data_IF_660967177591
#
_entry.id   IF_660967177591
#
_cell.length_a   1.000
_cell.length_b   1.000
_cell.length_c   1.000
_cell.angle_alpha   90.00
_cell.angle_beta   90.00
_cell.angle_gamma   90.00
#
_symmetry.space_group_name_H-M   'P 1'
#
loop_
_entity.id
_entity.type
_entity.pdbx_description
1 polymer ?
#
# COMPACT_ATOMS: atom_id res chain seq x y z
N UNK A 1 -5.51 2.57 -16.38
CA UNK A 1 -5.56 1.82 -17.38
C UNK A 1 -5.80 0.52 -17.36
N UNK A 2 -5.29 -0.28 -16.30
CA UNK A 2 -5.86 -1.66 -15.90
C UNK A 2 -7.60 -1.82 -15.75
N UNK A 3 -7.94 -1.17 -14.80
CA UNK A 3 -9.98 -1.00 -14.60
C UNK A 3 -10.41 -0.73 -15.52
N UNK A 4 -9.89 0.50 -16.41
CA UNK A 4 -10.39 0.28 -18.06
C UNK A 4 -10.55 -0.78 -18.88
N UNK A 5 -9.06 -1.44 -19.22
CA UNK A 5 -8.69 -2.48 -19.78
C UNK A 5 -9.45 -3.84 -19.22
N UNK A 6 -9.91 -3.96 -17.90
CA UNK A 6 -10.95 -5.16 -17.35
C UNK A 6 -12.14 -4.89 -17.85
N UNK A 7 -12.62 -3.86 -17.37
CA UNK A 7 -14.58 -3.39 -17.60
C UNK A 7 -14.46 -3.57 -19.49
N UNK A 8 -13.71 -3.12 -19.95
CA UNK A 8 -13.91 -3.35 -21.37
C UNK A 8 -14.02 -4.80 -22.00
N UNK A 9 -13.46 -5.78 -21.59
CA UNK A 9 -13.05 -6.99 -21.68
C UNK A 9 -14.43 -7.96 -21.03
N UNK A 10 -14.71 -7.23 -20.26
CA UNK A 10 -16.23 -7.44 -19.21
C UNK A 10 -16.99 -7.44 -20.19
N UNK A 11 -17.58 -6.12 -20.37
CA UNK A 11 -18.15 -5.84 -21.29
C UNK A 11 -18.28 -6.11 -22.96
N UNK A 12 -17.10 -6.60 -23.69
CA UNK A 12 -17.06 -7.12 -24.89
C UNK A 12 -17.34 -9.10 -24.98
N UNK A 13 -17.38 -9.45 -23.51
CA UNK A 13 -18.19 -10.57 -23.24
C UNK A 13 -19.38 -10.75 -22.31
N UNK A 14 -19.77 -9.75 -22.67
CA UNK A 14 -21.61 -9.49 -22.71
C UNK A 14 -21.85 -9.51 -21.03
N UNK A 15 -21.25 -8.87 -19.80
CA UNK A 15 -20.96 -8.63 -18.75
C UNK A 15 -21.26 -7.77 -18.08
N UNK A 16 -22.00 -7.18 -17.43
CA UNK A 16 -21.79 -6.18 -16.60
C UNK A 16 -20.97 -5.86 -15.93
N UNK A 17 -19.89 -5.27 -15.94
CA UNK A 17 -18.65 -4.66 -15.41
C UNK A 17 -18.78 -4.53 -13.67
N UNK A 18 -20.21 -3.95 -13.45
CA UNK A 18 -20.51 -3.72 -11.42
C UNK A 18 -21.19 -5.14 -11.01
N UNK A 19 -21.25 -5.95 -11.86
CA UNK A 19 -21.14 -7.59 -10.87
C UNK A 19 -19.83 -8.21 -10.42
N UNK A 20 -18.99 -7.08 -10.63
CA UNK A 20 -17.23 -7.80 -10.60
C UNK A 20 -16.77 -7.00 -9.20
N UNK A 21 -16.43 -7.33 -8.36
CA UNK A 21 -15.52 -7.04 -7.49
C UNK A 21 -14.01 -6.54 -7.62
N UNK A 22 -13.31 -5.47 -7.68
CA UNK A 22 -11.96 -5.42 -8.25
C UNK A 22 -11.64 -4.93 -6.41
N UNK A 23 -10.29 -5.38 -6.27
CA UNK A 23 -9.89 -5.65 -5.05
C UNK A 23 -8.39 -4.86 -5.02
N UNK A 24 -8.21 -3.98 -4.25
CA UNK A 24 -7.05 -2.80 -4.34
C UNK A 24 -5.59 -3.61 -3.12
N UNK A 25 -4.51 -4.00 -3.20
CA UNK A 25 -3.82 -3.94 -1.63
C UNK A 25 -3.35 -2.97 -1.79
N UNK A 26 -3.02 -2.67 0.06
CA UNK A 26 -1.87 -1.42 0.26
C UNK A 26 -1.53 -1.37 1.41
N UNK A 27 -0.11 -1.13 1.22
CA UNK A 27 0.59 -1.09 2.83
C UNK A 27 -0.12 -0.35 3.29
N UNK A 28 -0.60 -0.12 4.96
CA UNK A 28 -0.89 0.48 6.01
C UNK A 28 -0.46 1.01 7.37
N UNK A 29 0.08 1.81 7.59
CA UNK A 29 0.77 2.21 8.96
C UNK A 29 -0.29 3.38 9.32
N UNK A 30 -0.67 3.19 10.43
CA UNK A 30 -1.31 4.40 11.16
C UNK A 30 -0.75 4.55 12.57
N UNK A 31 -0.27 5.57 13.18
CA UNK A 31 -0.03 6.55 14.53
C UNK A 31 -0.98 7.56 14.83
N UNK A 32 -0.34 8.09 15.78
CA UNK A 32 -0.61 9.78 16.34
C UNK A 32 -0.42 10.60 15.52
N UNK A 33 1.43 10.41 15.08
CA UNK A 33 1.73 11.34 14.35
C UNK A 33 2.27 10.68 12.92
N UNK A 34 2.45 11.35 12.01
CA UNK A 34 3.00 11.04 10.79
C UNK A 34 4.83 10.73 11.00
N UNK A 35 5.24 11.63 11.71
CA UNK A 35 6.68 11.56 12.10
C UNK A 35 6.73 9.84 12.57
N UNK A 36 5.92 9.73 13.67
CA UNK A 36 5.98 8.14 14.72
C UNK A 36 5.58 7.50 13.83
N UNK A 37 4.47 7.85 12.83
CA UNK A 37 4.26 6.61 11.81
C UNK A 37 5.52 6.05 11.09
N UNK A 38 6.06 6.93 10.53
CA UNK A 38 7.11 6.59 9.57
C UNK A 38 8.54 6.20 10.44
N UNK A 39 8.82 6.69 11.71
CA UNK A 39 9.89 6.60 12.29
C UNK A 39 9.71 4.44 12.81
N UNK A 40 8.22 4.26 13.22
CA UNK A 40 8.03 3.01 13.32
C UNK A 40 7.85 1.88 12.47
N UNK A 41 7.36 2.16 11.17
CA UNK A 41 7.15 1.71 10.13
C UNK A 41 8.50 1.12 8.80
N UNK A 42 8.83 2.33 8.66
CA UNK A 42 10.14 2.47 7.45
C UNK A 42 10.99 1.18 7.18
N UNK A 43 11.26 0.44 8.51
CA UNK A 43 12.31 0.00 8.23
C UNK A 43 11.51 -1.73 7.37
N UNK A 44 10.46 -1.85 7.74
CA UNK A 44 9.84 -3.27 7.61
C UNK A 44 9.43 -2.83 6.36
N UNK A 45 8.75 -1.52 5.76
CA UNK A 45 8.48 -1.41 4.30
C UNK A 45 9.69 -1.32 3.42
N UNK A 46 10.81 -0.81 4.12
CA UNK A 46 12.29 -0.99 3.39
C UNK A 46 12.45 -2.68 3.32
N UNK A 47 12.55 -3.59 4.22
CA UNK A 47 12.96 -4.63 4.01
C UNK A 47 11.74 -5.42 3.40
N UNK A 48 10.10 -5.36 3.11
CA UNK A 48 9.51 -5.48 2.46
C UNK A 48 9.83 -5.69 0.76
N UNK A 49 10.17 -4.14 0.78
CA UNK A 49 10.51 -3.69 -0.78
C UNK A 49 11.74 -4.37 -1.71
N UNK A 50 12.64 -4.59 -0.59
CA UNK A 50 14.18 -5.32 -0.45
C UNK A 50 14.01 -6.12 -1.38
N UNK A 51 13.08 -7.17 -0.50
CA UNK A 51 12.78 -8.92 -0.58
C UNK A 51 11.99 -9.02 -2.04
N UNK A 52 11.06 -8.19 -2.42
CA UNK A 52 10.40 -8.86 -3.69
C UNK A 52 11.14 -8.07 -5.22
N UNK A 53 11.70 -6.96 -4.75
CA UNK A 53 13.07 -6.30 -5.91
C UNK A 53 13.89 -7.47 -5.62
N UNK A 54 14.48 -8.04 -4.84
CA UNK A 54 15.69 -9.58 -5.07
C UNK A 54 14.51 -10.51 -5.91
N UNK A 55 13.46 -10.83 -5.44
CA UNK A 55 12.83 -12.02 -6.75
C UNK A 55 11.61 -11.56 -7.73
N UNK A 56 11.70 -10.03 -7.78
CA UNK A 56 11.58 -9.80 -9.61
C UNK A 56 13.04 -9.90 -10.01
N UNK A 57 14.31 -9.41 -9.56
CA UNK A 57 15.40 -9.86 -10.46
C UNK A 57 15.69 -10.95 -10.71
N UNK A 58 15.68 -11.77 -9.62
CA UNK A 58 15.95 -13.39 -9.98
C UNK A 58 15.00 -14.16 -10.96
N UNK A 59 13.47 -13.54 -10.89
CA UNK A 59 12.36 -13.96 -11.65
C UNK A 59 13.07 -13.61 -13.01
N UNK A 60 13.26 -12.82 -13.51
CA UNK A 60 13.71 -12.36 -15.00
C UNK A 60 14.91 -12.71 -15.50
N UNK A 61 15.47 -13.39 -14.72
CA UNK A 61 16.88 -14.39 -15.33
C UNK A 61 17.90 -13.02 -16.09
N UNK A 62 17.33 -11.69 -15.36
CA UNK A 62 18.82 -11.06 -16.12
C UNK A 62 19.52 -10.67 -15.01
N UNK A 63 20.85 -11.05 -15.16
CA UNK A 63 22.17 -10.21 -14.79
C UNK A 63 21.85 -9.15 -14.95
N UNK A 64 21.83 -8.50 -13.93
CA UNK A 64 22.42 -7.29 -13.74
C UNK A 64 20.92 -5.95 -13.50
N UNK A 65 19.65 -6.48 -13.80
CA UNK A 65 18.78 -5.21 -13.48
C UNK A 65 18.45 -4.82 -11.76
N UNK A 66 19.32 -5.05 -11.11
CA UNK A 66 19.60 -4.67 -9.79
C UNK A 66 18.66 -2.93 -9.93
N UNK A 67 18.10 -2.82 -10.79
CA UNK A 67 17.77 -1.20 -11.14
C UNK A 67 16.56 -0.82 -9.69
N UNK A 68 15.68 -1.70 -9.61
CA UNK A 68 14.66 -1.84 -8.36
C UNK A 68 15.60 -1.51 -7.11
N UNK A 69 16.23 -2.65 -7.01
CA UNK A 69 17.39 -2.44 -5.65
C UNK A 69 18.36 -1.15 -5.36
N UNK A 70 18.95 -0.63 -6.39
CA UNK A 70 19.85 0.36 -6.31
C UNK A 70 18.96 1.71 -6.52
N UNK A 71 17.57 2.27 -6.22
CA UNK A 71 16.41 2.95 -6.38
C UNK A 71 15.92 2.97 -5.52
N UNK A 72 16.21 1.80 -4.56
CA UNK A 72 15.94 1.70 -3.28
C UNK A 72 16.13 2.68 -2.19
N UNK A 73 15.60 4.00 -2.17
CA UNK A 73 15.77 4.73 -1.02
C UNK A 73 16.20 4.32 0.57
N UNK A 74 17.57 4.65 0.76
CA UNK A 74 17.39 4.26 2.33
C UNK A 74 15.82 4.84 3.56
N UNK A 75 16.33 3.14 5.03
CA UNK A 75 15.36 4.20 5.62
C UNK A 75 15.30 5.73 6.58
N UNK A 76 16.39 6.07 6.47
CA UNK A 76 16.56 7.35 7.07
C UNK A 76 15.91 8.33 5.97
N UNK A 77 16.05 8.23 4.54
CA UNK A 77 15.27 9.02 3.52
C UNK A 77 13.83 8.93 3.36
N UNK A 78 13.56 7.53 3.47
CA UNK A 78 12.50 6.87 3.73
C UNK A 78 11.24 7.99 4.65
N UNK A 79 11.68 8.03 6.03
CA UNK A 79 11.59 8.92 7.20
C UNK A 79 11.35 10.45 7.26
N UNK A 80 12.68 10.73 6.63
CA UNK A 80 12.99 12.46 6.11
C UNK A 80 11.88 12.68 4.82
N UNK A 81 11.50 11.84 3.86
CA UNK A 81 10.61 12.53 3.22
C UNK A 81 8.81 12.13 3.26
N UNK A 82 9.00 10.75 4.73
CA UNK A 82 7.47 10.86 5.09
C UNK A 82 6.78 10.32 3.95
N UNK A 83 6.97 9.50 2.42
CA UNK A 83 6.59 9.02 1.29
C UNK A 83 7.39 8.12 0.96
N UNK A 84 6.48 6.87 0.66
CA UNK A 84 7.24 5.67 -0.07
C UNK A 84 6.67 5.28 -1.14
N UNK A 85 7.00 4.97 -2.23
CA UNK A 85 6.33 4.51 -3.22
C UNK A 85 6.25 2.95 -3.52
N UNK A 86 5.24 1.81 -3.10
CA UNK A 86 5.13 0.78 -3.30
C UNK A 86 4.58 0.18 -4.67
N UNK A 87 5.67 0.19 -5.32
CA UNK A 87 5.17 -0.71 -6.55
C UNK A 87 4.01 0.17 -7.42
N UNK A 88 4.67 0.99 -7.48
CA UNK A 88 3.89 2.37 -8.57
C UNK A 88 3.01 3.67 -7.32
N UNK A 89 2.64 2.84 -6.08
CA UNK A 89 1.81 3.24 -5.73
C UNK A 89 2.17 3.58 -4.21
N UNK A 90 1.49 4.81 -3.64
CA UNK A 90 2.16 5.42 -1.93
C UNK A 90 1.46 4.05 -0.70
N UNK A 91 2.60 3.96 -0.44
CA UNK A 91 2.23 3.35 0.89
C UNK A 91 1.44 3.99 1.97
N UNK A 92 0.27 3.70 2.67
CA UNK A 92 -0.29 4.46 3.55
C UNK A 92 -0.11 4.59 4.77
N UNK A 93 1.11 5.49 5.15
CA UNK A 93 1.85 6.02 6.17
C UNK A 93 1.54 7.33 6.80
N UNK A 94 1.05 7.42 7.97
CA UNK A 94 0.45 9.02 8.56
C UNK A 94 -0.98 8.94 9.90
N UNK A 95 -1.12 9.79 10.28
CA UNK A 95 -2.31 9.82 10.95
C UNK A 95 -3.50 9.19 10.00
N UNK A 96 -4.79 9.19 10.95
CA UNK A 96 -5.92 8.60 10.78
C UNK A 96 -6.79 9.58 9.87
N UNK A 97 -6.18 11.01 9.58
CA UNK A 97 -6.76 12.07 8.31
C UNK A 97 -6.12 11.91 6.81
N UNK A 98 -4.62 11.87 7.69
CA UNK A 98 -3.25 10.84 6.18
C UNK A 98 -4.46 10.13 5.78
N UNK A 99 -4.49 8.58 6.34
CA UNK A 99 -4.90 8.07 6.26
C UNK A 99 -6.88 7.53 5.27
N UNK A 100 -7.37 8.24 5.48
CA UNK A 100 -8.55 8.89 5.24
C UNK A 100 -8.60 9.41 4.16
N UNK A 101 -7.74 10.61 3.68
CA UNK A 101 -7.91 11.33 2.63
C UNK A 101 -6.40 10.45 1.52
N UNK A 102 -5.71 9.80 1.84
CA UNK A 102 -5.21 8.89 0.57
C UNK A 102 -6.26 7.44 -0.03
N UNK A 103 -6.80 6.74 1.40
CA UNK A 103 -7.75 6.19 0.99
C UNK A 103 -8.93 6.67 -0.15
N UNK A 104 -9.55 7.59 0.15
CA UNK A 104 -10.57 8.12 -0.60
C UNK A 104 -9.68 8.77 -1.60
N UNK A 105 -8.64 9.13 -2.01
CA UNK A 105 -7.94 9.28 -3.07
C UNK A 105 -7.62 8.31 -4.18
N UNK A 106 -7.40 7.05 -3.56
CA UNK A 106 -6.69 5.86 -4.11
C UNK A 106 -8.30 5.17 -4.92
N UNK A 107 -9.54 4.99 -4.17
CA UNK A 107 -10.68 4.66 -4.43
C UNK A 107 -11.11 5.39 -5.49
N UNK A 108 -11.18 6.75 -5.10
CA UNK A 108 -11.99 7.84 -6.20
C UNK A 108 -11.22 7.84 -7.48
N UNK A 109 -10.09 7.16 -7.87
CA UNK A 109 -8.98 7.22 -8.98
C UNK A 109 -9.77 5.88 -10.08
N UNK A 110 -10.69 5.10 -9.16
CA UNK A 110 -11.23 4.35 -10.69
C UNK A 110 -12.01 3.18 -9.28
N UNK A 111 -12.92 2.28 -10.31
CA UNK A 111 -13.80 1.12 -9.57
C UNK A 111 -13.17 0.34 -8.56
N UNK A 112 -12.80 0.30 -7.27
CA UNK A 112 -12.13 0.33 -6.72
C UNK A 112 -13.40 -0.22 -5.21
N UNK A 113 -13.63 -1.59 -5.23
CA UNK A 113 -14.97 -1.93 -4.74
C UNK A 113 -14.45 -2.61 -2.99
N UNK A 114 -13.05 -2.95 -3.29
CA UNK A 114 -12.26 -3.66 -1.78
C UNK A 114 -10.98 -3.42 -1.58
N UNK A 115 -10.99 -2.75 -0.45
CA UNK A 115 -9.30 -2.83 -0.46
C UNK A 115 -8.84 -3.72 0.93
N UNK A 116 -7.69 -4.40 0.64
CA UNK A 116 -6.83 -5.42 1.24
C UNK A 116 -5.83 -4.53 1.73
N UNK A 117 -5.75 -4.37 3.59
CA UNK A 117 -5.19 -3.56 3.76
C UNK A 117 -3.93 -4.21 5.01
N UNK A 118 -2.51 -4.28 4.13
CA UNK A 118 -0.99 -5.18 4.64
C UNK A 118 -1.31 -4.26 5.96
N UNK A 119 -1.40 -4.72 6.92
CA UNK A 119 -0.98 -4.02 8.28
C UNK A 119 -0.07 -4.78 9.31
N UNK A 120 0.18 -5.66 8.59
CA UNK A 120 1.02 -6.91 9.85
C UNK A 120 2.76 -6.55 8.52
N UNK A 121 3.35 -5.86 8.54
CA UNK A 121 4.74 -5.70 7.77
C UNK A 121 5.69 -6.75 8.45
N UNK A 122 6.62 -6.93 7.70
CA UNK A 122 7.55 -7.84 7.69
C UNK A 122 8.24 -7.28 8.84
N UNK A 123 8.89 -8.17 10.12
CA UNK A 123 9.63 -7.37 11.16
C UNK A 123 9.35 -6.26 12.19
N UNK A 124 8.25 -5.98 12.03
CA UNK A 124 7.00 -5.24 12.82
C UNK A 124 6.67 -5.82 14.37
N UNK A 125 6.98 -4.93 15.24
CA UNK A 125 6.65 -6.00 16.45
C UNK A 125 5.16 -5.98 16.54
N UNK A 126 4.85 -6.85 17.50
CA UNK A 126 3.39 -6.90 17.28
C UNK A 126 2.77 -6.05 17.98
N UNK A 127 2.98 -5.73 18.90
CA UNK A 127 2.62 -4.40 19.99
C UNK A 127 2.03 -3.24 18.72
N UNK A 128 2.95 -2.90 17.83
CA UNK A 128 2.89 -1.64 17.19
C UNK A 128 1.55 -2.08 15.92
N UNK A 129 1.82 -3.54 15.50
CA UNK A 129 1.04 -4.03 14.93
C UNK A 129 -0.31 -3.93 15.28
N UNK A 130 -0.87 -4.09 16.35
CA UNK A 130 -1.97 -4.11 17.14
C UNK A 130 -2.29 -2.54 17.40
N UNK A 131 -1.63 -1.75 17.86
CA UNK A 131 -1.60 -0.87 18.10
C UNK A 131 -2.06 0.67 16.28
N UNK A 132 -1.54 0.12 15.73
CA UNK A 132 -1.59 0.71 14.48
C UNK A 132 -3.28 0.26 14.00
N UNK A 133 -3.82 -0.97 14.56
CA UNK A 133 -5.17 -1.63 13.63
C UNK A 133 -5.96 -0.95 14.88
N UNK A 134 -5.83 -1.15 15.53
CA UNK A 134 -6.52 -0.50 16.61
C UNK A 134 -6.92 1.33 16.27
N UNK A 135 -5.75 1.86 16.82
CA UNK A 135 -5.87 3.32 15.74
C UNK A 135 -7.03 2.98 14.11
N UNK A 136 -6.72 2.57 13.58
CA UNK A 136 -7.45 2.21 12.41
C UNK A 136 -8.59 2.12 12.35
N UNK A 137 -9.13 0.98 13.30
CA UNK A 137 -10.17 0.56 13.20
C UNK A 137 -10.97 1.54 14.18
N UNK A 138 -10.66 2.36 15.12
CA UNK A 138 -11.67 3.34 15.55
C UNK A 138 -11.49 4.84 14.87
N UNK A 139 -11.08 5.18 14.16
CA UNK A 139 -10.76 6.26 13.78
C UNK A 139 -10.78 6.52 12.24
N UNK A 140 -10.23 5.53 11.35
CA UNK A 140 -10.33 5.58 10.09
C UNK A 140 -11.54 4.64 9.24
N UNK A 141 -11.80 3.38 9.71
CA UNK A 141 -12.42 2.67 8.89
C UNK A 141 -14.15 3.36 9.03
N UNK A 142 -14.37 4.05 10.04
CA UNK A 142 -15.85 4.75 10.59
C UNK A 142 -16.06 5.08 9.19
N UNK A 143 -15.06 6.06 8.61
CA UNK A 143 -15.45 7.13 7.91
C UNK A 143 -15.98 6.11 5.89
N UNK A 144 -15.71 4.95 6.03
CA UNK A 144 -15.76 3.63 5.03
C UNK A 144 -16.80 3.11 4.95
N UNK A 145 -17.31 2.81 6.29
CA UNK A 145 -18.25 2.21 6.23
C UNK A 145 -19.85 2.87 5.98
N UNK A 146 -20.47 1.73 4.82
CA UNK A 146 -22.07 2.28 4.61
C UNK A 146 -22.93 1.85 5.51
#
# INVERSE_FOLDING_TARGET
ELNAAYDGALTAAGRDPKEYNIAAQRAVYVAKSRSQAWEECAQSLHYLTECYAKWFAEANDQEGDDQALKNLPTVEEMIKAQSFNFFGEDAIVGTPDDAKQMISEYVGRGRITHMVLQMALPGLAPNLIHKSMDIFAKNVLPAFKK
#
